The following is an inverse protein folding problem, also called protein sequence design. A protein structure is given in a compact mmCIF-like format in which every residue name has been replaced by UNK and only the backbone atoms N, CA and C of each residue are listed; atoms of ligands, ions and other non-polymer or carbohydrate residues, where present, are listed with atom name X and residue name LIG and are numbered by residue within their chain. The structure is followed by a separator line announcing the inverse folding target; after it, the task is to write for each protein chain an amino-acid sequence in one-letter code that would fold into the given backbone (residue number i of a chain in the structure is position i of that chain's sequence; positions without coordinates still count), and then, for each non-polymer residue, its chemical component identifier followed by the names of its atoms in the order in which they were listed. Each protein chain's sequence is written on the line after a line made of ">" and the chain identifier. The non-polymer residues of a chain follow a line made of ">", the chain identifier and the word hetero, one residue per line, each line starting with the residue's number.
data_IF_393301735056
#
_entry.id   IF_393301735056
#
_cell.length_a   1.000
_cell.length_b   1.000
_cell.length_c   1.000
_cell.angle_alpha   90.00
_cell.angle_beta   90.00
_cell.angle_gamma   90.00
#
_symmetry.space_group_name_H-M   'P 1'
#
loop_
_entity.id
_entity.type
_entity.pdbx_description
1 polymer ?
#
# COMPACT_ATOMS: atom_id res chain seq x y z
N UNK A 1 -37.24 10.50 13.27
CA UNK A 1 -37.75 10.37 12.44
C UNK A 1 -37.02 9.80 11.07
N UNK A 2 -35.93 10.09 11.62
CA UNK A 2 -34.60 9.89 9.92
C UNK A 2 -34.69 8.05 9.67
N UNK A 3 -34.84 7.37 10.79
CA UNK A 3 -34.77 6.06 10.58
C UNK A 3 -36.11 5.34 9.98
N UNK A 4 -36.92 6.23 10.16
CA UNK A 4 -38.68 5.38 9.43
C UNK A 4 -38.72 6.00 7.89
N UNK A 5 -38.01 7.49 8.40
CA UNK A 5 -38.08 8.36 6.70
C UNK A 5 -37.19 6.96 5.56
N UNK A 6 -35.77 6.73 6.25
CA UNK A 6 -34.87 5.90 5.59
C UNK A 6 -35.55 4.32 5.13
N UNK A 7 -36.13 3.96 5.79
CA UNK A 7 -37.07 2.89 6.02
C UNK A 7 -38.22 2.88 4.73
N UNK A 8 -39.18 4.03 4.78
CA UNK A 8 -39.96 4.39 3.66
C UNK A 8 -39.76 4.54 2.27
N UNK A 9 -37.96 5.10 2.11
CA UNK A 9 -37.46 5.29 1.04
C UNK A 9 -36.87 3.83 0.18
N UNK A 10 -36.23 2.88 1.52
CA UNK A 10 -36.06 1.71 1.32
C UNK A 10 -37.20 0.86 0.66
N UNK A 11 -38.22 1.01 1.43
CA UNK A 11 -39.31 0.19 0.35
C UNK A 11 -39.52 0.81 -0.67
N UNK A 12 -39.91 2.18 -1.03
CA UNK A 12 -40.46 2.43 -2.47
C UNK A 12 -39.09 1.76 -3.92
N UNK A 13 -37.77 1.81 -2.84
CA UNK A 13 -36.88 1.60 -3.70
C UNK A 13 -36.87 0.19 -3.95
N UNK A 14 -37.23 -0.77 -3.12
CA UNK A 14 -36.92 -1.93 -3.36
C UNK A 14 -36.37 -2.20 -2.13
N UNK A 15 -36.81 -3.62 -0.93
CA UNK A 15 -36.58 -3.20 0.11
C UNK A 15 -35.26 -4.82 -0.04
N UNK A 16 -33.93 -4.29 0.58
CA UNK A 16 -32.93 -5.17 0.75
C UNK A 16 -33.18 -6.24 1.93
N UNK A 17 -32.65 -6.92 2.09
CA UNK A 17 -32.29 -8.06 3.36
C UNK A 17 -31.70 -6.49 4.71
N UNK A 18 -32.83 -6.65 5.75
CA UNK A 18 -32.50 -5.88 6.63
C UNK A 18 -32.45 -6.46 8.04
N UNK A 19 -31.54 -5.79 8.56
CA UNK A 19 -31.45 -6.67 10.03
C UNK A 19 -31.26 -5.43 11.06
N UNK A 20 -32.43 -5.09 12.31
CA UNK A 20 -32.30 -3.87 13.10
C UNK A 20 -31.15 -4.41 14.28
N UNK A 21 -30.85 -2.67 14.71
CA UNK A 21 -29.78 -3.28 15.81
C UNK A 21 -30.73 -1.92 16.71
N UNK A 22 -30.66 -2.92 18.18
CA UNK A 22 -31.48 -1.67 18.95
C UNK A 22 -30.43 -2.00 20.13
N UNK A 23 -29.76 -0.26 20.65
CA UNK A 23 -29.17 0.17 21.15
C UNK A 23 -29.42 1.14 22.49
N UNK A 24 -28.76 1.24 23.01
CA UNK A 24 -28.93 2.32 24.66
C UNK A 24 -29.90 1.55 25.43
N UNK A 25 -29.85 0.39 25.62
CA UNK A 25 -30.55 -0.65 26.72
C UNK A 25 -30.10 -0.69 27.89
N UNK A 26 -28.67 0.25 28.00
CA UNK A 26 -28.20 0.33 29.32
C UNK A 26 -29.42 1.61 30.16
N UNK A 27 -30.07 2.11 29.36
CA UNK A 27 -30.46 3.59 29.67
C UNK A 27 -31.79 3.46 30.65
N UNK A 28 -32.24 2.20 30.77
CA UNK A 28 -33.21 1.38 31.20
C UNK A 28 -32.95 1.06 32.68
N UNK A 29 -32.81 1.64 34.30
CA UNK A 29 -33.20 1.57 35.37
C UNK A 29 -33.91 0.12 35.70
N UNK A 30 -34.91 0.22 35.07
CA UNK A 30 -36.05 -0.84 35.22
C UNK A 30 -36.42 -2.09 34.40
N UNK A 31 -36.25 -3.41 34.55
CA UNK A 31 -36.28 -5.16 33.76
C UNK A 31 -37.36 -4.63 33.20
N UNK A 32 -38.43 -4.48 33.53
CA UNK A 32 -39.91 -4.31 33.23
C UNK A 32 -40.05 -3.77 32.28
N UNK A 33 -39.78 -2.14 32.48
CA UNK A 33 -39.47 -1.10 31.07
C UNK A 33 -38.91 -1.59 29.96
N UNK A 34 -37.94 -1.94 30.23
CA UNK A 34 -36.72 -2.96 29.53
C UNK A 34 -37.57 -4.00 28.04
N UNK A 35 -38.21 -4.51 28.88
CA UNK A 35 -38.91 -5.89 28.77
C UNK A 35 -40.13 -5.26 27.62
N UNK A 36 -40.96 -4.42 28.06
CA UNK A 36 -41.87 -3.36 27.26
C UNK A 36 -41.45 -2.73 26.20
N UNK A 37 -40.26 -1.86 26.36
CA UNK A 37 -39.93 -1.81 25.14
C UNK A 37 -39.25 -2.33 23.77
N UNK A 38 -38.77 -3.52 24.24
CA UNK A 38 -38.17 -4.31 23.04
C UNK A 38 -39.07 -5.20 22.74
N UNK A 39 -40.23 -5.51 23.63
CA UNK A 39 -41.55 -6.41 22.84
C UNK A 39 -42.24 -5.14 21.38
N UNK A 40 -42.45 -3.29 22.01
CA UNK A 40 -42.97 -2.42 21.19
C UNK A 40 -41.90 -2.14 19.82
N UNK A 41 -40.85 -2.05 20.09
CA UNK A 41 -40.13 -1.94 19.15
C UNK A 41 -40.00 -2.93 18.22
N UNK A 42 -39.76 -4.19 18.81
CA UNK A 42 -39.75 -5.68 17.47
C UNK A 42 -41.03 -5.84 17.02
N UNK A 43 -42.40 -5.45 17.42
CA UNK A 43 -43.22 -5.40 16.91
C UNK A 43 -43.56 -4.70 16.08
N UNK A 44 -43.01 -3.01 16.41
CA UNK A 44 -42.88 -2.42 15.18
C UNK A 44 -42.34 -2.45 14.45
N UNK A 45 -41.01 -2.95 14.51
CA UNK A 45 -39.75 -3.20 13.70
C UNK A 45 -40.40 -3.86 12.04
N UNK A 46 -41.02 -5.54 12.75
CA UNK A 46 -41.60 -6.29 12.09
C UNK A 46 -43.04 -5.45 10.87
N UNK A 47 -43.65 -4.71 11.83
CA UNK A 47 -45.00 -4.12 10.64
C UNK A 47 -43.85 -3.25 9.49
N UNK A 48 -42.76 -2.54 10.03
CA UNK A 48 -42.21 -1.81 8.92
C UNK A 48 -41.47 -2.32 7.72
N UNK A 49 -40.88 -3.76 8.40
CA UNK A 49 -39.74 -4.43 7.28
C UNK A 49 -40.60 -5.64 6.79
N UNK A 50 -40.94 -6.94 7.85
CA UNK A 50 -41.44 -7.92 7.58
C UNK A 50 -41.82 -8.65 9.01
N UNK A 51 -42.85 -9.24 8.93
CA UNK A 51 -42.74 -9.97 10.02
C UNK A 51 -41.73 -11.37 10.27
N UNK A 52 -41.42 -11.27 11.74
CA UNK A 52 -40.58 -12.23 11.65
C UNK A 52 -39.02 -11.33 11.18
N UNK A 53 -38.81 -10.00 10.85
CA UNK A 53 -36.99 -9.92 10.43
C UNK A 53 -36.66 -10.17 12.00
N UNK A 54 -35.14 -10.08 11.74
CA UNK A 54 -34.38 -10.04 12.87
C UNK A 54 -33.96 -8.84 13.75
N UNK A 55 -33.91 -9.16 15.06
CA UNK A 55 -33.81 -7.38 15.82
C UNK A 55 -32.55 -7.85 16.80
N UNK A 56 -31.03 -7.64 16.69
CA UNK A 56 -30.37 -7.56 17.68
C UNK A 56 -30.65 -6.73 18.53
N UNK A 57 -30.34 -6.87 19.95
CA UNK A 57 -30.18 -6.09 21.05
C UNK A 57 -28.84 -5.82 21.71
N UNK A 58 -28.12 -4.32 21.76
CA UNK A 58 -26.90 -4.37 22.05
C UNK A 58 -27.14 -3.16 23.39
N UNK A 59 -26.53 -3.90 24.18
CA UNK A 59 -27.03 -3.93 26.03
C UNK A 59 -26.43 -2.79 26.02
N UNK A 60 -24.60 -2.69 25.83
CA UNK A 60 -24.19 -1.49 26.24
C UNK A 60 -22.54 -1.29 25.88
N UNK A 61 -22.07 -0.06 26.04
CA UNK A 61 -20.60 0.49 25.64
C UNK A 61 -19.53 -0.31 27.29
N UNK A 62 -18.80 -0.86 26.75
CA UNK A 62 -17.16 -1.23 27.61
C UNK A 62 -16.15 -0.73 27.16
N UNK A 63 -15.43 0.09 27.68
CA UNK A 63 -14.35 1.23 27.28
C UNK A 63 -15.03 1.24 25.60
N UNK A 64 -15.93 2.25 25.87
CA UNK A 64 -16.14 2.94 24.37
C UNK A 64 -16.40 1.59 22.83
N UNK A 65 -16.38 0.49 23.05
CA UNK A 65 -17.05 -0.56 22.64
C UNK A 65 -17.86 -1.28 22.92
N UNK A 66 -18.71 -2.16 21.82
CA UNK A 66 -19.62 -2.72 22.31
C UNK A 66 -19.35 -4.62 23.08
N UNK A 67 -20.22 -4.91 23.82
CA UNK A 67 -19.86 -6.34 24.24
C UNK A 67 -19.33 -6.86 22.94
N UNK A 68 -18.69 -7.87 22.89
CA UNK A 68 -17.60 -8.86 22.17
C UNK A 68 -18.59 -10.22 21.84
N UNK A 69 -19.34 -10.53 22.86
CA UNK A 69 -20.24 -11.70 22.25
C UNK A 69 -21.33 -11.36 21.75
N UNK A 70 -22.17 -9.78 21.79
CA UNK A 70 -22.95 -9.76 21.11
C UNK A 70 -22.46 -8.87 19.43
N UNK A 71 -21.84 -8.18 19.91
CA UNK A 71 -21.21 -8.02 18.13
C UNK A 71 -20.89 -9.20 17.34
N UNK A 72 -19.86 -11.00 18.37
CA UNK A 72 -20.07 -11.45 17.67
C UNK A 72 -21.15 -12.37 17.02
N UNK A 73 -22.06 -12.78 18.15
CA UNK A 73 -22.99 -12.77 17.24
C UNK A 73 -23.94 -12.23 16.29
N UNK A 74 -24.15 -10.81 16.44
CA UNK A 74 -24.47 -9.94 14.67
C UNK A 74 -23.82 -10.50 13.91
N UNK A 75 -22.29 -10.42 14.10
CA UNK A 75 -21.09 -10.68 12.52
C UNK A 75 -21.67 -12.05 12.30
N UNK A 76 -21.79 -13.10 12.95
CA UNK A 76 -21.94 -14.52 12.34
C UNK A 76 -23.54 -14.30 11.59
N UNK A 77 -24.12 -13.94 12.24
CA UNK A 77 -25.46 -13.21 11.48
C UNK A 77 -25.30 -12.67 9.70
N UNK A 78 -24.73 -11.65 10.14
CA UNK A 78 -24.21 -10.99 8.72
C UNK A 78 -23.48 -11.63 7.93
N UNK A 79 -22.68 -12.47 8.39
CA UNK A 79 -22.06 -13.43 7.47
C UNK A 79 -22.43 -14.80 6.89
N UNK A 80 -23.62 -15.00 7.36
CA UNK A 80 -24.69 -16.35 6.74
C UNK A 80 -25.73 -15.39 6.04
N UNK A 81 -25.84 -13.98 6.27
CA UNK A 81 -27.22 -13.34 5.29
C UNK A 81 -27.08 -13.59 3.91
N UNK A 82 -28.24 -13.77 3.25
CA UNK A 82 -28.56 -13.79 1.66
C UNK A 82 -28.72 -12.97 1.61
N UNK A 83 -28.14 -11.96 0.62
CA UNK A 83 -28.95 -10.58 -0.25
C UNK A 83 -29.73 -10.90 -1.40
N UNK A 84 -30.90 -9.95 -0.96
CA UNK A 84 -31.98 -10.37 -2.27
C UNK A 84 -31.21 -8.89 -2.97
N UNK A 85 -31.54 -9.79 -4.47
CA UNK A 85 -30.94 -9.19 -5.38
C UNK A 85 -32.06 -8.19 -5.99
N UNK A 86 -31.95 -7.11 -5.68
CA UNK A 86 -33.40 -5.91 -6.39
C UNK A 86 -32.75 -5.77 -7.82
N UNK A 87 -34.27 -5.38 -8.81
CA UNK A 87 -34.22 -5.36 -9.94
C UNK A 87 -33.44 -4.29 -10.84
N UNK A 88 -33.19 -3.23 -10.07
CA UNK A 88 -32.82 -2.24 -10.13
C UNK A 88 -30.87 -2.57 -10.41
N UNK A 89 -30.78 -3.47 -9.32
CA UNK A 89 -29.34 -3.71 -9.11
C UNK A 89 -28.77 -4.62 -10.12
N UNK A 90 -29.68 -5.30 -10.94
CA UNK A 90 -29.55 -6.44 -11.93
C UNK A 90 -29.31 -5.67 -13.27
N UNK A 91 -30.30 -4.55 -13.32
CA UNK A 91 -29.64 -3.81 -14.37
C UNK A 91 -28.74 -3.16 -14.63
N UNK A 92 -28.29 -2.53 -13.84
CA UNK A 92 -27.75 -1.05 -14.16
C UNK A 92 -26.19 -1.44 -13.62
N UNK A 93 -25.34 -1.03 -14.04
CA UNK A 93 -24.09 -1.15 -13.51
C UNK A 93 -23.99 -0.43 -12.60
N UNK A 94 -22.82 -0.25 -11.51
CA UNK A 94 -22.63 0.78 -10.52
C UNK A 94 -21.42 0.90 -9.84
N UNK A 95 -20.62 2.13 -9.16
CA UNK A 95 -19.69 1.39 -8.39
C UNK A 95 -20.02 2.48 -7.19
N UNK A 96 -19.52 2.29 -6.08
CA UNK A 96 -19.33 2.55 -4.75
C UNK A 96 -18.01 3.11 -4.77
N UNK A 97 -17.70 4.34 -4.93
CA UNK A 97 -16.13 4.83 -4.23
C UNK A 97 -15.40 5.01 -3.58
N UNK A 98 -14.53 3.64 -3.30
CA UNK A 98 -13.54 3.49 -2.26
C UNK A 98 -12.62 4.41 -2.10
N UNK A 99 -12.12 5.12 -3.02
CA UNK A 99 -11.23 6.26 -2.98
C UNK A 99 -11.52 6.97 -3.81
N UNK A 100 -11.03 8.34 -4.28
CA UNK A 100 -11.04 9.20 -5.97
C UNK A 100 -9.95 10.05 -5.17
N UNK A 101 -9.24 10.30 -6.63
CA UNK A 101 -8.42 11.37 -6.81
C UNK A 101 -8.14 12.16 -7.94
N UNK A 102 -8.34 13.34 -7.38
CA UNK A 102 -8.76 14.70 -8.20
C UNK A 102 -7.22 15.10 -9.06
N UNK A 103 -7.10 14.83 -10.52
CA UNK A 103 -5.83 15.45 -11.13
C UNK A 103 -5.85 16.19 -11.35
N UNK A 104 -5.57 17.81 -10.63
CA UNK A 104 -5.23 18.85 -11.40
C UNK A 104 -3.95 18.84 -12.38
N UNK A 105 -4.55 19.50 -13.66
CA UNK A 105 -3.23 19.55 -14.83
C UNK A 105 -2.85 20.74 -14.44
N UNK A 106 -1.77 21.22 -14.48
CA UNK A 106 -1.29 22.32 -14.13
C UNK A 106 -1.62 23.32 -15.29
N UNK A 107 -1.82 22.70 -16.25
CA UNK A 107 -2.54 23.46 -17.46
C UNK A 107 -3.49 23.79 -18.25
N UNK A 108 -4.36 23.43 -17.15
CA UNK A 108 -6.08 23.34 -17.15
C UNK A 108 -6.71 24.30 -16.50
N UNK A 109 -7.83 25.08 -17.64
CA UNK A 109 -8.20 26.33 -16.38
C UNK A 109 -9.11 25.58 -15.19
N UNK A 110 -9.31 26.47 -14.23
CA UNK A 110 -9.94 26.23 -13.34
C UNK A 110 -11.01 25.35 -12.65
N UNK A 111 -11.08 25.56 -13.44
CA UNK A 111 -13.02 24.84 -13.57
C UNK A 111 -13.03 23.48 -14.28
N UNK A 112 -12.55 23.20 -14.74
CA UNK A 112 -12.49 21.63 -15.00
C UNK A 112 -11.01 21.08 -14.24
N UNK A 113 -11.92 19.71 -13.52
CA UNK A 113 -10.95 19.07 -12.81
C UNK A 113 -11.57 17.59 -13.40
N UNK A 114 -10.41 16.80 -13.36
CA UNK A 114 -10.17 15.18 -14.32
C UNK A 114 -10.83 14.42 -12.75
N UNK A 115 -11.62 13.48 -12.50
CA UNK A 115 -11.62 12.77 -11.09
C UNK A 115 -11.57 11.34 -11.58
N UNK A 116 -10.30 10.80 -10.87
CA UNK A 116 -10.35 9.25 -11.24
C UNK A 116 -11.43 8.56 -9.98
N UNK A 117 -11.78 7.97 -9.87
CA UNK A 117 -12.49 7.01 -9.08
C UNK A 117 -12.30 5.75 -9.29
N UNK A 118 -12.29 4.88 -7.68
CA UNK A 118 -11.71 3.79 -7.83
C UNK A 118 -12.66 2.82 -6.93
N UNK A 119 -12.98 1.70 -7.19
CA UNK A 119 -13.95 0.83 -6.49
C UNK A 119 -14.20 -0.33 -7.38
N UNK A 120 -15.26 -1.29 -6.59
CA UNK A 120 -15.72 -2.64 -6.76
C UNK A 120 -16.87 -2.20 -7.87
N UNK A 121 -16.68 -2.42 -9.24
CA UNK A 121 -17.80 -3.00 -9.94
C UNK A 121 -18.86 -3.93 -9.54
N UNK A 122 -19.94 -2.97 -9.42
CA UNK A 122 -21.53 -3.88 -9.10
C UNK A 122 -22.74 -3.87 -9.89
N UNK A 123 -23.63 -5.15 -9.60
CA UNK A 123 -24.79 -5.10 -10.93
C UNK A 123 -23.93 -5.48 -12.13
N UNK A 124 -24.67 -4.74 -13.26
CA UNK A 124 -23.45 -5.53 -14.52
C UNK A 124 -22.24 -4.85 -15.14
N UNK A 125 -21.88 -5.56 -16.34
CA UNK A 125 -20.70 -5.23 -16.37
C UNK A 125 -20.53 -3.73 -16.95
N UNK A 126 -19.47 -2.78 -17.13
CA UNK A 126 -19.76 -1.02 -16.89
C UNK A 126 -18.77 -1.38 -18.41
N UNK A 127 -19.80 -0.86 -18.81
CA UNK A 127 -19.40 -0.25 -20.86
C UNK A 127 -18.32 0.86 -20.96
N UNK A 128 -17.39 0.78 -21.40
CA UNK A 128 -16.33 1.90 -21.51
C UNK A 128 -17.04 3.69 -22.39
N UNK A 129 -17.95 3.62 -23.35
CA UNK A 129 -19.16 4.64 -23.73
C UNK A 129 -20.21 4.82 -23.11
N UNK A 130 -20.30 4.21 -21.88
CA UNK A 130 -21.79 4.73 -21.08
C UNK A 130 -21.43 6.02 -20.08
N UNK A 131 -22.14 6.94 -20.46
CA UNK A 131 -23.03 7.88 -19.50
C UNK A 131 -22.89 7.60 -17.97
N UNK A 132 -22.63 8.02 -16.88
CA UNK A 132 -22.51 7.94 -15.39
C UNK A 132 -22.81 8.96 -14.92
N UNK A 133 -24.17 8.70 -14.53
CA UNK A 133 -24.49 9.86 -13.47
C UNK A 133 -23.96 9.98 -11.95
N UNK A 134 -23.01 10.94 -11.36
CA UNK A 134 -22.60 11.31 -10.29
C UNK A 134 -23.93 11.92 -9.58
N UNK A 135 -24.18 11.18 -8.33
CA UNK A 135 -25.21 11.74 -7.33
C UNK A 135 -24.71 12.78 -6.85
N UNK A 136 -25.84 13.87 -7.12
CA UNK A 136 -25.59 15.17 -6.37
C UNK A 136 -24.84 16.32 -7.44
N UNK A 137 -24.29 16.02 -8.58
CA UNK A 137 -23.12 16.98 -9.27
C UNK A 137 -23.88 16.69 -10.85
N UNK A 138 -24.08 15.39 -11.25
CA UNK A 138 -24.74 15.43 -12.36
C UNK A 138 -24.31 14.74 -13.24
N UNK A 139 -24.00 14.05 -15.08
CA UNK A 139 -24.24 13.08 -15.97
C UNK A 139 -23.09 13.29 -16.59
N UNK A 140 -22.26 12.77 -16.84
CA UNK A 140 -20.81 13.20 -16.98
C UNK A 140 -20.28 11.29 -17.60
N UNK A 141 -19.11 11.45 -18.70
CA UNK A 141 -19.21 11.02 -20.16
C UNK A 141 -17.71 10.04 -19.33
N UNK A 142 -17.94 8.78 -19.63
CA UNK A 142 -16.53 8.01 -19.52
C UNK A 142 -15.38 8.18 -20.09
N UNK A 143 -14.08 8.81 -19.80
CA UNK A 143 -12.70 9.11 -20.37
C UNK A 143 -11.95 7.75 -20.49
N UNK A 144 -11.73 7.02 -19.34
CA UNK A 144 -10.95 5.54 -19.14
C UNK A 144 -11.37 4.67 -18.21
N UNK A 145 -11.46 3.75 -18.43
CA UNK A 145 -11.74 2.42 -17.66
C UNK A 145 -10.29 1.75 -17.68
N UNK A 146 -9.62 1.32 -16.58
CA UNK A 146 -8.68 0.72 -16.60
C UNK A 146 -8.89 -0.66 -15.14
N UNK A 147 -8.66 -1.77 -15.65
CA UNK A 147 -8.98 -2.89 -14.17
C UNK A 147 -7.83 -2.77 -13.61
N UNK A 148 -7.79 -2.48 -12.14
CA UNK A 148 -6.54 -2.76 -11.21
C UNK A 148 -6.52 -4.33 -10.56
N UNK A 149 -5.94 -4.63 -10.22
CA UNK A 149 -6.06 -5.78 -9.22
C UNK A 149 -6.92 -5.80 -7.81
N UNK A 150 -7.00 -6.77 -7.54
CA UNK A 150 -8.01 -6.26 -6.06
C UNK A 150 -7.73 -6.27 -4.85
N UNK A 151 -7.33 -5.01 -4.54
CA UNK A 151 -6.67 -4.92 -3.01
C UNK A 151 -7.15 -5.88 -1.94
N UNK A 152 -7.90 -6.70 -1.96
CA UNK A 152 -8.68 -7.73 -0.53
C UNK A 152 -9.13 -8.87 -1.28
N UNK A 153 -7.89 -9.55 -1.90
CA UNK A 153 -8.25 -11.06 -2.58
C UNK A 153 -9.11 -11.76 -1.60
N UNK A 154 -10.11 -12.32 -2.56
CA UNK A 154 -10.53 -13.52 -0.97
C UNK A 154 -10.17 -14.85 -1.64
N UNK A 155 -8.99 -15.44 -0.96
CA UNK A 155 -8.29 -16.12 -0.91
C UNK A 155 -9.16 -17.78 -1.27
N UNK A 156 -10.08 -17.59 -1.04
CA UNK A 156 -11.68 -18.93 -0.92
C UNK A 156 -12.13 -18.68 -2.73
N UNK A 157 -11.94 -17.66 -3.30
CA UNK A 157 -12.51 -17.55 -4.53
C UNK A 157 -11.65 -17.36 -5.54
N UNK A 158 -11.62 -18.93 -6.60
CA UNK A 158 -10.41 -18.13 -7.72
C UNK A 158 -10.99 -16.93 -8.63
N UNK A 159 -9.74 -16.52 -8.44
CA UNK A 159 -9.88 -14.99 -9.17
C UNK A 159 -9.80 -14.95 -10.68
N UNK A 160 -10.84 -14.19 -11.17
CA UNK A 160 -10.86 -14.19 -12.63
C UNK A 160 -9.98 -14.33 -13.98
N UNK A 161 -8.51 -14.47 -13.47
CA UNK A 161 -7.38 -14.14 -14.32
C UNK A 161 -6.92 -15.60 -14.33
N UNK A 162 -7.15 -16.17 -13.10
CA UNK A 162 -6.34 -17.52 -12.58
C UNK A 162 -6.54 -18.73 -13.51
N UNK A 163 -6.12 -20.00 -13.90
CA UNK A 163 -6.56 -21.20 -14.56
C UNK A 163 -7.42 -22.03 -12.86
N UNK A 164 -8.30 -22.86 -13.18
CA UNK A 164 -8.80 -23.54 -12.27
C UNK A 164 -7.80 -24.17 -11.57
N UNK A 165 -7.42 -24.84 -12.45
CA UNK A 165 -5.85 -26.18 -11.79
C UNK A 165 -5.09 -25.37 -10.56
N UNK A 166 -4.57 -24.57 -11.46
CA UNK A 166 -3.25 -23.69 -10.76
C UNK A 166 -4.14 -23.03 -8.92
N UNK A 167 -5.67 -22.32 -9.24
CA UNK A 167 -6.57 -22.11 -8.33
C UNK A 167 -6.30 -23.28 -6.76
N UNK A 168 -6.40 -24.29 -8.10
CA UNK A 168 -7.05 -25.61 -6.79
C UNK A 168 -5.57 -26.20 -6.03
N UNK A 169 -4.28 -26.33 -7.15
CA UNK A 169 -3.11 -26.16 -6.06
C UNK A 169 -2.39 -25.50 -4.99
N UNK A 170 -3.22 -24.16 -5.55
CA UNK A 170 -2.81 -23.14 -4.43
C UNK A 170 -3.54 -23.17 -3.04
N UNK A 171 -4.86 -23.79 -3.52
CA UNK A 171 -5.66 -24.09 -2.07
C UNK A 171 -6.04 -25.38 -1.40
N UNK A 172 -5.35 -26.11 -2.03
CA UNK A 172 -5.46 -27.68 -1.68
C UNK A 172 -6.86 -28.60 -1.61
N UNK A 173 -6.75 -29.51 -1.54
CA UNK A 173 -8.13 -30.45 -2.14
C UNK A 173 -9.24 -30.17 -0.69
N UNK A 174 -9.37 -29.22 0.01
CA UNK A 174 -10.45 -28.89 1.17
C UNK A 174 -10.89 -27.26 1.31
N UNK A 175 -12.15 -27.25 0.88
CA UNK A 175 -12.63 -25.74 1.00
C UNK A 175 -12.48 -26.11 2.71
N UNK A 176 -11.80 -25.30 3.27
CA UNK A 176 -11.50 -24.72 4.84
C UNK A 176 -12.88 -24.24 5.33
N UNK A 177 -13.21 -24.24 6.23
CA UNK A 177 -14.49 -23.98 7.46
C UNK A 177 -13.67 -22.64 8.00
N UNK A 178 -12.61 -22.01 8.33
CA UNK A 178 -11.94 -21.46 9.29
C UNK A 178 -11.38 -20.42 8.18
N UNK A 179 -11.29 -19.09 8.66
CA UNK A 179 -10.27 -18.03 8.09
C UNK A 179 -8.80 -18.14 8.93
N UNK A 180 -7.77 -17.89 8.43
CA UNK A 180 -6.94 -17.82 8.85
C UNK A 180 -6.54 -16.25 9.44
N UNK A 181 -6.18 -15.73 10.68
CA UNK A 181 -5.61 -14.38 10.83
C UNK A 181 -5.16 -13.45 9.52
N UNK A 182 -4.25 -13.94 8.63
CA UNK A 182 -3.66 -13.73 7.42
C UNK A 182 -4.92 -13.37 6.15
N UNK A 183 -5.69 -13.85 6.24
CA UNK A 183 -6.63 -13.54 5.76
C UNK A 183 -7.80 -12.44 5.77
N UNK A 184 -7.54 -12.22 7.01
CA UNK A 184 -8.64 -11.13 7.67
C UNK A 184 -7.76 -9.96 6.89
N UNK A 185 -8.17 -9.52 6.19
CA UNK A 185 -7.63 -8.08 5.16
C UNK A 185 -8.59 -7.11 5.58
N UNK A 186 -7.98 -6.19 5.90
CA UNK A 186 -9.06 -4.86 5.79
C UNK A 186 -8.46 -3.92 4.72
N UNK A 187 -9.44 -3.11 3.21
CA UNK A 187 -9.07 -2.22 2.30
C UNK A 187 -10.04 -0.77 3.60
N UNK A 188 -9.30 0.41 3.39
CA UNK A 188 -10.58 1.01 3.75
C UNK A 188 -9.15 2.69 3.60
N UNK A 189 -9.30 2.64 2.05
CA UNK A 189 -8.48 4.07 1.91
C UNK A 189 -8.30 5.27 2.57
N UNK A 190 -9.76 5.78 3.37
CA UNK A 190 -10.09 7.08 3.52
C UNK A 190 -10.12 6.64 5.08
N UNK A 191 -9.85 5.78 5.96
CA UNK A 191 -10.06 5.44 7.19
C UNK A 191 -8.80 5.25 7.97
N UNK A 192 -8.66 5.66 9.25
CA UNK A 192 -7.01 5.75 9.80
C UNK A 192 -7.14 3.99 10.08
N UNK A 193 -6.36 3.37 9.69
CA UNK A 193 -5.84 2.05 9.89
C UNK A 193 -4.60 2.32 10.50
N UNK A 194 -4.84 1.86 11.89
CA UNK A 194 -3.99 1.52 13.10
C UNK A 194 -3.37 3.10 13.50
N UNK A 195 -1.77 2.76 13.16
CA UNK A 195 -1.49 4.06 13.25
C UNK A 195 -1.01 5.10 12.29
N UNK A 196 -1.32 4.90 10.92
CA UNK A 196 -1.26 5.55 9.95
C UNK A 196 -2.72 5.99 9.47
N UNK A 197 -2.52 7.10 9.33
CA UNK A 197 -3.86 8.26 8.32
C UNK A 197 -3.58 8.63 7.11
N UNK A 198 -4.19 8.88 6.43
CA UNK A 198 -4.13 9.11 5.18
C UNK A 198 -4.75 10.35 4.49
N UNK A 199 -4.54 11.35 4.57
CA UNK A 199 -5.28 12.69 3.89
C UNK A 199 -4.87 12.71 2.51
N UNK A 200 -5.90 13.70 1.50
CA UNK A 200 -5.39 13.30 -0.28
C UNK A 200 -4.12 13.16 -0.52
N UNK A 201 -2.88 13.85 -0.02
CA UNK A 201 -1.58 14.90 -0.27
C UNK A 201 -0.78 14.07 1.40
N UNK A 202 -1.29 13.72 2.07
CA UNK A 202 -0.20 13.50 3.14
C UNK A 202 -0.76 12.17 4.29
N UNK A 203 0.63 11.67 4.62
CA UNK A 203 0.48 10.40 5.69
C UNK A 203 0.84 11.44 6.83
N UNK A 204 0.27 11.05 8.24
CA UNK A 204 0.25 11.43 8.98
C UNK A 204 -0.06 9.35 10.28
N UNK A 205 1.39 9.56 10.84
CA UNK A 205 1.60 8.43 11.79
C UNK A 205 1.19 9.11 13.23
N UNK A 206 0.51 8.46 14.11
CA UNK A 206 0.03 8.42 15.56
C UNK A 206 1.16 7.71 16.28
N UNK A 207 1.90 8.12 16.68
CA UNK A 207 2.95 7.32 17.64
C UNK A 207 2.54 7.57 18.84
N UNK A 208 2.46 6.56 19.82
CA UNK A 208 2.51 6.71 21.10
C UNK A 208 3.67 7.22 21.87
N UNK A 209 2.98 8.51 23.03
CA UNK A 209 4.19 9.13 23.11
C UNK A 209 5.35 8.87 24.25
N UNK A 210 5.28 7.35 24.41
CA UNK A 210 6.30 6.50 24.75
C UNK A 210 7.60 6.16 23.57
N UNK A 211 6.97 6.19 22.61
CA UNK A 211 8.41 5.98 21.44
C UNK A 211 8.60 7.27 20.68
N UNK A 212 8.23 8.73 21.21
CA UNK A 212 8.14 9.66 20.09
C UNK A 212 9.65 10.39 21.25
N UNK A 213 10.24 10.41 19.74
CA UNK A 213 11.83 10.90 19.23
C UNK A 213 11.92 12.02 18.90
N UNK A 214 11.93 13.20 19.06
CA UNK A 214 11.91 14.52 17.99
C UNK A 214 13.61 14.65 17.76
N UNK A 215 13.54 14.88 16.38
CA UNK A 215 15.12 15.39 15.85
C UNK A 215 15.41 16.72 16.34
N UNK A 216 14.53 17.70 17.20
CA UNK A 216 15.16 18.86 17.48
C UNK A 216 14.77 18.92 18.98
N UNK A 217 15.58 19.22 19.46
CA UNK A 217 15.65 19.00 21.74
C UNK A 217 15.39 20.17 22.06
N UNK A 218 15.18 21.22 21.53
CA UNK A 218 14.98 22.93 21.80
C UNK A 218 13.48 23.17 22.49
N UNK A 219 12.72 22.10 22.39
CA UNK A 219 11.26 23.00 22.84
C UNK A 219 10.89 22.08 23.83
N UNK A 220 11.26 20.96 24.08
CA UNK A 220 10.69 19.24 25.41
C UNK A 220 11.36 19.79 26.81
N UNK A 221 10.43 19.86 26.98
CA UNK A 221 11.20 19.73 29.08
C UNK A 221 11.71 18.90 29.80
N UNK A 222 11.15 17.55 28.80
CA UNK A 222 11.60 16.11 29.45
C UNK A 222 12.84 15.38 28.56
N UNK A 223 13.96 16.22 28.64
CA UNK A 223 14.89 15.70 27.87
C UNK A 223 15.23 13.75 28.72
N UNK A 224 14.74 12.68 28.16
CA UNK A 224 15.46 11.41 28.17
C UNK A 224 17.39 12.05 27.55
N UNK A 225 17.85 10.86 28.49
CA UNK A 225 19.15 10.54 27.66
C UNK A 225 19.76 10.00 26.30
N UNK A 226 19.73 10.66 25.82
CA UNK A 226 20.14 10.32 24.34
C UNK A 226 20.24 8.96 23.92
N UNK A 227 20.19 7.84 23.92
CA UNK A 227 20.57 6.54 23.67
C UNK A 227 21.52 6.80 22.50
N UNK A 228 22.75 6.06 21.73
CA UNK A 228 23.42 5.85 21.06
C UNK A 228 23.28 6.55 19.71
N UNK A 229 22.29 5.42 19.67
CA UNK A 229 21.43 5.63 18.15
C UNK A 229 20.74 6.95 17.98
N UNK A 230 20.23 7.38 18.56
CA UNK A 230 19.09 8.69 18.36
C UNK A 230 20.54 9.73 17.99
N UNK A 231 21.53 10.01 19.05
CA UNK A 231 22.29 10.81 18.58
C UNK A 231 23.08 10.27 17.41
N UNK A 232 23.46 9.33 16.82
CA UNK A 232 23.91 8.99 15.49
C UNK A 232 22.68 9.45 14.56
N UNK A 233 21.40 8.73 14.97
CA UNK A 233 20.30 9.78 13.54
C UNK A 233 20.37 10.86 13.38
N UNK A 234 20.13 11.59 14.56
CA UNK A 234 20.29 13.27 14.52
C UNK A 234 22.13 13.46 13.33
N UNK A 235 22.91 13.00 13.82
CA UNK A 235 24.13 13.89 13.21
C UNK A 235 24.14 13.59 11.67
N UNK A 236 23.33 12.25 11.32
CA UNK A 236 23.32 12.53 10.29
C UNK A 236 22.26 12.70 9.52
N UNK A 237 21.02 13.21 9.74
CA UNK A 237 20.38 14.08 9.61
C UNK A 237 20.93 15.65 9.39
N UNK A 238 21.28 16.11 10.40
CA UNK A 238 22.18 17.17 9.84
C UNK A 238 22.87 17.24 9.00
N UNK A 239 23.70 16.38 8.54
CA UNK A 239 24.72 16.15 7.42
C UNK A 239 23.85 16.34 6.28
N UNK A 240 23.21 15.96 5.80
CA UNK A 240 22.81 15.72 4.62
C UNK A 240 21.72 16.50 4.43
N UNK A 241 21.19 17.89 5.17
CA UNK A 241 21.09 19.67 5.31
C UNK A 241 22.59 19.97 4.52
N UNK A 242 23.80 20.07 5.68
CA UNK A 242 24.37 20.67 4.82
C UNK A 242 25.60 20.20 3.66
N UNK A 243 24.97 18.69 3.39
CA UNK A 243 26.09 18.78 1.94
C UNK A 243 24.69 19.00 0.66
N UNK A 244 23.70 19.18 0.97
CA UNK A 244 22.58 20.50 -0.24
C UNK A 244 23.19 21.59 -0.62
N UNK A 245 23.81 22.22 0.79
CA UNK A 245 24.02 23.51 0.43
C UNK A 245 25.60 23.60 0.73
N UNK A 246 26.71 22.39 0.49
CA UNK A 246 28.41 22.77 0.15
C UNK A 246 28.77 22.05 -0.97
N UNK A 247 27.51 21.68 -2.06
CA UNK A 247 27.77 20.76 -2.79
C UNK A 247 28.59 21.55 -3.86
N UNK A 248 29.08 22.84 -3.76
CA UNK A 248 30.03 23.25 -4.71
C UNK A 248 31.77 23.72 -4.25
N UNK A 249 32.31 23.58 -3.02
CA UNK A 249 33.42 24.24 -2.86
C UNK A 249 34.39 23.00 -2.21
N UNK A 250 33.81 21.83 -1.28
CA UNK A 250 34.70 20.91 -0.58
C UNK A 250 34.46 19.42 -0.98
N UNK A 251 34.87 18.80 -2.28
CA UNK A 251 35.38 17.48 -2.70
C UNK A 251 36.43 17.01 -2.81
N UNK A 252 37.48 17.59 -1.82
CA UNK A 252 39.00 17.02 -2.15
C UNK A 252 39.37 16.48 -0.64
N UNK A 253 38.69 16.45 0.05
CA UNK A 253 39.31 15.28 1.39
C UNK A 253 38.39 14.11 2.16
N UNK A 254 38.30 13.24 0.84
CA UNK A 254 38.02 12.10 1.16
C UNK A 254 38.59 11.52 2.27
N UNK A 255 38.61 11.63 3.58
CA UNK A 255 39.29 10.22 4.74
C UNK A 255 38.38 9.17 4.68
N UNK A 256 38.46 8.10 3.77
CA UNK A 256 37.52 7.15 3.67
C UNK A 256 38.13 5.88 4.80
N UNK A 257 39.67 6.14 5.27
CA UNK A 257 40.22 5.60 6.58
C UNK A 257 41.05 6.60 7.23
N UNK A 258 41.22 6.50 9.14
CA UNK A 258 41.94 7.54 9.54
C UNK A 258 43.49 6.63 9.81
N UNK A 259 44.06 7.07 8.82
CA UNK A 259 45.62 6.68 9.19
C UNK A 259 46.81 6.33 7.16
N UNK A 260 45.89 6.73 6.23
CA UNK A 260 46.63 6.92 5.24
C UNK A 260 46.74 7.90 4.64
N UNK A 261 48.03 8.67 4.96
CA UNK A 261 48.21 10.16 3.78
C UNK A 261 48.64 9.92 3.02
N UNK A 262 48.51 10.59 1.36
CA UNK A 262 49.59 10.44 0.02
C UNK A 262 49.73 11.90 -0.31
N UNK A 263 50.74 11.73 -0.12
CA UNK A 263 51.75 13.29 -0.33
C UNK A 263 51.30 13.11 -1.64
N UNK A 264 50.92 14.28 -2.49
CA UNK A 264 50.84 14.60 -3.90
C UNK A 264 51.85 15.74 -4.27
N UNK A 265 53.29 15.20 -4.52
CA UNK A 265 53.93 16.37 -5.01
C UNK A 265 53.70 16.73 -6.44
N UNK A 266 53.48 17.98 -6.37
CA UNK A 266 53.33 18.80 -7.82
C UNK A 266 54.24 18.58 -9.15
N UNK A 267 54.16 18.05 -10.04
CA UNK A 267 54.44 17.89 -11.12
C UNK A 267 54.08 18.59 -12.29
N UNK A 268 54.37 19.14 -13.22
CA UNK A 268 54.08 20.16 -14.22
C UNK A 268 52.88 19.39 -15.49
N UNK A 269 52.21 20.14 -15.87
CA UNK A 269 51.50 20.19 -16.88
C UNK A 269 52.11 19.03 -18.36
N UNK A 270 51.46 18.01 -18.82
CA UNK A 270 51.78 17.80 -20.16
C UNK A 270 50.24 16.84 -20.07
N UNK A 271 49.38 17.31 -21.54
CA UNK A 271 48.61 16.74 -22.26
C UNK A 271 48.66 15.01 -22.38
N UNK A 272 48.24 14.62 -21.83
CA UNK A 272 47.63 12.98 -22.19
C UNK A 272 46.18 12.86 -22.42
N UNK A 273 45.49 12.43 -23.49
CA UNK A 273 44.24 12.03 -23.90
C UNK A 273 43.83 10.60 -23.65
N UNK A 274 42.80 10.33 -22.77
CA UNK A 274 42.28 9.59 -22.02
C UNK A 274 41.57 8.13 -22.31
N UNK A 275 42.30 7.10 -22.69
CA UNK A 275 42.14 5.81 -23.35
C UNK A 275 41.01 5.62 -22.21
N UNK A 276 39.71 5.39 -22.73
CA UNK A 276 38.73 4.68 -21.43
C UNK A 276 38.85 3.12 -22.30
N UNK A 277 39.40 2.60 -21.31
CA UNK A 277 39.63 0.92 -21.24
C UNK A 277 37.70 0.67 -21.04
N UNK A 278 37.19 -0.17 -21.59
CA UNK A 278 36.17 -1.00 -21.19
C UNK A 278 35.99 -2.36 -20.68
N UNK A 279 35.98 -2.42 -19.53
CA UNK A 279 36.18 -3.78 -18.83
C UNK A 279 34.74 -4.23 -18.42
N UNK A 280 34.21 -5.85 -19.00
CA UNK A 280 33.21 -6.39 -18.65
C UNK A 280 33.79 -7.67 -18.04
N UNK A 281 33.04 -7.26 -16.81
CA UNK A 281 33.34 -8.54 -16.09
C UNK A 281 32.26 -9.61 -15.46
N UNK A 282 32.01 -10.68 -16.00
CA UNK A 282 30.79 -11.83 -15.50
C UNK A 282 31.14 -13.02 -14.98
N UNK A 283 30.31 -13.11 -13.87
CA UNK A 283 30.67 -13.94 -13.48
C UNK A 283 29.19 -15.27 -13.42
N UNK A 284 29.88 -16.23 -13.56
CA UNK A 284 29.29 -17.87 -14.03
C UNK A 284 30.02 -18.97 -13.32
N UNK A 285 29.31 -19.75 -12.64
CA UNK A 285 29.78 -20.40 -11.80
C UNK A 285 30.99 -20.29 -10.80
N UNK A 286 30.83 -19.15 -9.77
CA UNK A 286 32.40 -18.78 -8.92
C UNK A 286 33.13 -18.96 -9.53
N UNK A 287 33.35 -18.39 -10.63
CA UNK A 287 34.77 -18.35 -11.38
C UNK A 287 35.13 -16.73 -11.65
N UNK A 288 35.06 -16.00 -11.65
CA UNK A 288 35.50 -14.57 -12.35
C UNK A 288 36.33 -14.09 -13.27
N UNK A 289 36.07 -14.66 -14.80
CA UNK A 289 36.35 -14.09 -15.81
C UNK A 289 36.53 -12.68 -16.60
N UNK A 290 37.49 -12.10 -16.81
CA UNK A 290 37.98 -11.13 -16.85
C UNK A 290 37.92 -10.62 -18.64
N UNK A 291 37.26 -9.96 -19.16
CA UNK A 291 37.58 -9.68 -20.59
C UNK A 291 38.27 -8.63 -20.91
N UNK A 292 39.28 -8.64 -21.71
CA UNK A 292 40.13 -7.48 -21.98
C UNK A 292 40.01 -7.11 -23.39
N UNK A 293 39.48 -6.40 -24.03
CA UNK A 293 39.83 -5.66 -25.38
C UNK A 293 40.30 -5.04 -25.92
N UNK A 294 41.71 -5.25 -25.92
CA UNK A 294 42.62 -4.54 -26.94
C UNK A 294 42.52 -4.41 -28.16
N UNK A 295 42.23 -3.17 -29.15
CA UNK A 295 42.74 -3.23 -30.44
C UNK A 295 44.32 -2.80 -30.47
N UNK A 296 44.62 -3.27 -31.07
CA UNK A 296 46.21 -3.06 -31.67
C UNK A 296 46.07 -3.07 -33.22
N UNK A 297 46.45 -1.69 -34.03
CA UNK A 297 46.36 -1.42 -35.16
C UNK A 297 47.96 -1.97 -35.51
N UNK A 298 47.82 -3.03 -35.93
CA UNK A 298 48.70 -3.50 -37.27
C UNK A 298 48.53 -2.52 -38.72
N UNK A 299 49.55 -2.11 -39.30
CA UNK A 299 49.37 -1.29 -40.70
C UNK A 299 50.43 -1.97 -41.35
N UNK A 300 49.33 -3.03 -42.33
CA UNK A 300 49.68 -3.40 -43.18
C UNK A 300 48.89 -2.87 -45.05
N UNK A 301 49.40 -2.24 -45.59
CA UNK A 301 48.59 -1.47 -46.85
C UNK A 301 47.89 -2.72 -47.65
N UNK A 302 46.55 -2.80 -48.09
CA UNK A 302 45.82 -3.35 -49.00
C UNK A 302 44.78 -3.96 -48.18
N UNK A 303 43.71 -3.42 -48.95
CA UNK A 303 42.21 -3.69 -49.20
C UNK A 303 41.62 -4.45 -48.02
N UNK A 304 40.46 -4.19 -47.69
CA UNK A 304 38.72 -4.33 -46.37
C UNK A 304 39.05 -5.54 -45.50
N UNK A 305 38.17 -5.27 -45.34
CA UNK A 305 37.89 -5.89 -43.46
C UNK A 305 38.75 -5.55 -42.09
N UNK A 306 38.01 -4.74 -41.20
CA UNK A 306 38.94 -5.07 -40.18
C UNK A 306 38.11 -5.95 -39.10
N UNK A 307 38.62 -7.60 -39.08
CA UNK A 307 38.71 -8.23 -38.49
C UNK A 307 39.07 -8.01 -36.76
N UNK A 308 38.26 -8.11 -36.02
CA UNK A 308 38.83 -7.99 -34.57
C UNK A 308 38.93 -9.69 -34.08
N UNK A 309 40.02 -9.37 -33.42
CA UNK A 309 40.91 -10.42 -33.06
C UNK A 309 40.74 -10.38 -31.61
N UNK A 310 39.67 -11.44 -31.00
CA UNK A 310 40.04 -11.15 -29.06
C UNK A 310 41.49 -12.61 -28.54
N UNK A 311 42.52 -11.73 -27.77
CA UNK A 311 43.03 -12.10 -27.55
C UNK A 311 42.49 -12.31 -26.04
N UNK A 312 42.98 -14.27 -25.36
CA UNK A 312 42.61 -14.90 -24.52
C UNK A 312 43.81 -14.92 -23.58
N UNK A 313 44.03 -13.92 -22.40
CA UNK A 313 44.93 -14.15 -21.57
C UNK A 313 44.44 -14.31 -19.82
N UNK A 314 44.50 -15.73 -19.69
CA UNK A 314 44.03 -16.37 -18.74
C UNK A 314 45.27 -16.19 -17.91
N UNK A 315 44.80 -15.53 -16.90
CA UNK A 315 45.58 -15.34 -15.22
C UNK A 315 44.91 -16.13 -14.44
N UNK A 316 45.93 -17.02 -13.92
CA UNK A 316 45.92 -17.90 -12.47
C UNK A 316 45.62 -16.51 -11.57
N UNK A 317 44.48 -16.80 -10.93
CA UNK A 317 43.77 -15.73 -9.70
C UNK A 317 43.99 -16.41 -8.95
N UNK A 318 44.63 -15.80 -7.44
CA UNK A 318 44.66 -16.27 -6.02
C UNK A 318 43.49 -16.34 -5.68
N UNK A 319 42.84 -18.04 -4.79
CA UNK A 319 42.48 -18.15 -4.10
C UNK A 319 41.20 -17.08 -2.94
N UNK A 320 40.82 -17.39 -2.70
CA UNK A 320 40.00 -16.10 -1.56
C UNK A 320 40.56 -16.56 0.29
N UNK A 321 41.10 -17.87 -0.23
CA UNK A 321 41.81 -18.41 1.09
C UNK A 321 43.32 -17.64 1.28
N UNK A 322 44.01 -17.03 -0.09
CA UNK A 322 45.04 -16.19 -0.24
C UNK A 322 45.19 -15.06 0.72
N UNK A 323 44.14 -14.61 0.46
CA UNK A 323 43.75 -13.17 0.92
C UNK A 323 43.24 -13.28 2.71
N UNK A 324 43.28 -14.40 3.04
CA UNK A 324 42.94 -14.50 4.55
C UNK A 324 44.17 -14.80 5.48
N UNK A 325 44.81 -15.29 4.63
CA UNK A 325 46.20 -16.18 5.58
C UNK A 325 47.85 -15.74 4.87
N UNK A 326 47.64 -14.51 4.76
CA UNK A 326 49.14 -13.89 4.23
C UNK A 326 50.07 -14.14 5.91
N UNK A 327 50.33 -14.97 6.05
CA UNK A 327 51.60 -14.60 7.02
C UNK A 327 53.19 -14.19 6.26
N UNK A 328 53.16 -13.13 6.10
CA UNK A 328 54.36 -13.05 5.82
C UNK A 328 55.17 -11.25 5.40
N UNK A 329 55.19 -10.43 6.53
CA UNK A 329 55.70 -9.17 6.02
C UNK A 329 54.87 -8.22 6.01
#
# INVERSE_FOLDING_TARGET
>A
METFEFLSILKNHGMPSCIGVLTHLDYFKENKELRKTKTRMKLRFWKDVYEGAKLFYLSGLMYDRYLKNEIHNLARFISVSKHVELSWRKKHSYIVADRFDVIHQANTSKDKAMVSFYGYVRGTHLEKNARVHLMGIGDYPITAITRIQDPVPVEAKKPAYMKKEEFEQLQGKKKRRTLKDKERIVYAPFSSLGALNFDKTSGYITIPDKYVVFSKTEDVDNIIPDNEGQAMVRKLQERQFKSKDETNEDMNDLDILAGVSYDVQKDDEKEKQSKFEKRRVVLTDGKIKEFVSRKEAQVSAGEDQADVTFLYKEKKNKTLSDFIYNEDA
#
